data_IF_236088276197
#
_entry.id   IF_236088276197
#
_cell.length_a   1.000
_cell.length_b   1.000
_cell.length_c   1.000
_cell.angle_alpha   90.00
_cell.angle_beta   90.00
_cell.angle_gamma   90.00
#
_symmetry.space_group_name_H-M   'P 1'
#
loop_
_entity.id
_entity.type
_entity.pdbx_description
1 polymer ?
#
# COMPACT_ATOMS: atom_id res chain seq x y z
N UNK A 1 10.57 -2.46 -10.25
CA UNK A 1 9.89 -3.44 -11.16
C UNK A 1 9.04 -3.01 -12.50
N UNK A 2 8.73 -1.87 -12.70
CA UNK A 2 8.24 -1.63 -14.28
C UNK A 2 6.74 -2.20 -14.65
N UNK A 3 6.48 -2.70 -13.92
CA UNK A 3 5.05 -3.35 -14.43
C UNK A 3 3.84 -2.81 -13.81
N UNK A 4 3.13 -2.34 -15.01
CA UNK A 4 1.58 -1.64 -15.17
C UNK A 4 0.85 -2.12 -14.23
N UNK A 5 -0.06 -1.47 -13.02
CA UNK A 5 -0.85 -2.04 -12.66
C UNK A 5 -2.26 -1.16 -12.29
N UNK A 6 -3.15 -1.89 -12.04
CA UNK A 6 -4.76 -1.42 -11.60
C UNK A 6 -4.91 -1.09 -10.77
N UNK A 7 -5.42 0.08 -9.76
CA UNK A 7 -5.48 -0.12 -8.65
C UNK A 7 -7.20 1.00 -8.55
N UNK A 8 -7.77 0.96 -7.12
CA UNK A 8 -8.64 1.81 -7.22
C UNK A 8 -8.52 2.83 -6.54
N UNK A 9 -9.19 3.62 -6.17
CA UNK A 9 -9.54 5.09 -5.56
C UNK A 9 -9.70 4.85 -4.17
N UNK A 10 -10.53 3.70 -3.87
CA UNK A 10 -10.13 3.15 -2.26
C UNK A 10 -9.04 2.30 -1.94
N UNK A 11 -8.09 2.20 -2.35
CA UNK A 11 -7.07 1.39 -1.92
C UNK A 11 -6.03 3.12 -1.78
N UNK A 12 -5.30 2.85 -0.48
CA UNK A 12 -4.20 3.80 -0.06
C UNK A 12 -3.31 4.31 -1.07
N UNK A 13 -2.70 2.85 -1.79
CA UNK A 13 -2.41 3.30 -3.20
C UNK A 13 -2.69 4.31 -3.92
N UNK A 14 -4.15 3.57 -4.20
CA UNK A 14 -5.13 4.91 -5.94
C UNK A 14 -4.90 6.10 -5.19
N UNK A 15 -5.30 6.04 -3.68
CA UNK A 15 -5.68 7.76 -3.45
C UNK A 15 -4.09 8.61 -3.54
N UNK A 16 -3.31 7.84 -2.93
CA UNK A 16 -1.84 8.31 -3.17
C UNK A 16 -1.71 8.84 -4.40
N UNK A 17 -1.88 8.07 -5.44
CA UNK A 17 -1.59 8.27 -6.68
C UNK A 17 -2.02 9.40 -7.55
N UNK A 18 -3.50 9.41 -6.82
CA UNK A 18 -5.17 10.30 -7.53
C UNK A 18 -4.73 11.97 -7.01
N UNK A 19 -3.32 11.75 -5.91
CA UNK A 19 -3.03 13.01 -5.34
C UNK A 19 -1.85 13.82 -5.64
N UNK A 20 -0.71 12.63 -6.19
CA UNK A 20 0.54 13.27 -6.43
C UNK A 20 1.12 12.71 -7.43
N UNK A 21 0.03 12.02 -8.35
CA UNK A 21 -0.30 12.20 -9.69
C UNK A 21 -1.03 12.56 -10.89
N UNK A 22 -0.70 14.08 -11.51
CA UNK A 22 -2.12 14.47 -12.19
C UNK A 22 -2.24 13.38 -13.78
N UNK A 23 -1.69 12.51 -14.10
CA UNK A 23 -1.58 11.77 -15.52
C UNK A 23 -0.94 10.25 -14.83
N UNK A 24 -1.85 9.53 -13.92
CA UNK A 24 -1.62 8.35 -13.54
C UNK A 24 -1.31 7.45 -14.81
N UNK A 25 -2.09 7.37 -16.16
CA UNK A 25 -2.33 6.55 -17.16
C UNK A 25 -0.85 6.40 -18.02
N UNK A 26 -0.29 7.51 -17.78
CA UNK A 26 0.72 7.92 -18.69
C UNK A 26 2.02 7.21 -18.15
N UNK A 27 2.12 6.89 -16.62
CA UNK A 27 2.70 6.17 -16.10
C UNK A 27 2.32 4.40 -15.91
N UNK A 28 0.97 3.83 -16.61
CA UNK A 28 0.73 2.22 -16.70
C UNK A 28 0.00 2.26 -15.62
N UNK A 29 -0.34 2.94 -14.56
CA UNK A 29 -1.06 2.96 -13.40
C UNK A 29 -2.42 3.84 -13.85
N UNK A 30 -3.34 2.67 -13.83
CA UNK A 30 -4.89 2.97 -14.02
C UNK A 30 -5.42 3.04 -12.41
N UNK A 31 -5.95 4.53 -11.99
CA UNK A 31 -6.96 4.31 -10.79
C UNK A 31 -8.07 4.53 -11.59
N UNK A 32 -8.90 2.96 -10.98
CA UNK A 32 -10.42 3.22 -11.19
C UNK A 32 -11.59 3.83 -9.88
N UNK A 33 -12.38 4.67 -10.40
CA UNK A 33 -12.69 5.37 -9.11
C UNK A 33 -13.97 4.48 -8.86
N UNK A 34 -13.62 4.40 -7.46
CA UNK A 34 -15.02 3.19 -6.99
C UNK A 34 -15.84 4.12 -6.00
N UNK A 35 -15.74 5.11 -5.66
CA UNK A 35 -16.00 6.08 -4.74
C UNK A 35 -17.67 6.77 -4.63
N UNK A 36 -17.75 7.29 -5.91
CA UNK A 36 -18.98 7.97 -6.71
C UNK A 36 -19.60 7.51 -7.30
N UNK A 37 -18.98 6.35 -8.26
CA UNK A 37 -19.64 5.82 -9.11
C UNK A 37 -20.95 4.28 -9.21
N UNK A 38 -21.53 3.68 -9.80
CA UNK A 38 -22.33 2.66 -10.26
C UNK A 38 -21.41 1.63 -9.82
N UNK A 39 -22.11 0.85 -9.43
CA UNK A 39 -21.52 -0.68 -9.64
C UNK A 39 -20.78 -1.14 -11.28
N UNK A 40 -21.70 -0.76 -12.39
CA UNK A 40 -21.05 -1.14 -13.39
C UNK A 40 -20.10 -0.51 -14.31
N UNK A 41 -20.41 0.88 -13.63
CA UNK A 41 -19.25 2.17 -14.59
C UNK A 41 -17.69 1.71 -14.13
N UNK A 42 -17.47 1.07 -12.68
CA UNK A 42 -16.46 0.87 -12.22
C UNK A 42 -15.91 -0.39 -12.92
N UNK A 43 -16.99 -2.07 -13.13
CA UNK A 43 -16.43 -3.09 -14.01
C UNK A 43 -16.17 -2.77 -15.51
N UNK A 44 -17.19 -2.32 -15.97
CA UNK A 44 -17.11 -1.66 -17.44
C UNK A 44 -15.59 -0.88 -17.58
N UNK A 45 -15.37 0.33 -16.70
CA UNK A 45 -13.80 1.00 -16.75
C UNK A 45 -12.79 -0.48 -16.74
N UNK A 46 -12.81 -1.15 -15.68
CA UNK A 46 -11.75 -2.29 -15.56
C UNK A 46 -11.72 -3.15 -16.67
N UNK A 47 -12.75 -3.64 -16.94
CA UNK A 47 -13.12 -4.71 -18.16
C UNK A 47 -12.21 -4.00 -19.59
N UNK A 48 -12.47 -2.67 -19.92
CA UNK A 48 -11.89 -1.97 -21.03
C UNK A 48 -10.41 -1.72 -20.78
N UNK A 49 -10.19 -1.48 -19.56
CA UNK A 49 -8.63 -1.44 -19.28
C UNK A 49 -7.78 -2.88 -19.97
N UNK A 50 -8.17 -3.90 -18.93
CA UNK A 50 -7.84 -5.11 -19.14
C UNK A 50 -8.27 -5.38 -20.66
N UNK A 51 -8.94 -5.43 -21.47
CA UNK A 51 -9.00 -5.38 -23.33
C UNK A 51 -7.69 -4.78 -23.65
N UNK A 52 -7.68 -3.44 -23.54
CA UNK A 52 -6.95 -2.56 -23.99
C UNK A 52 -5.66 -2.90 -23.81
N UNK A 53 -5.16 -3.54 -23.35
CA UNK A 53 -3.91 -3.68 -22.79
C UNK A 53 -2.74 -5.00 -23.45
N UNK A 54 -3.70 -6.20 -23.98
CA UNK A 54 -3.12 -7.01 -24.53
C UNK A 54 -3.15 -6.22 -26.32
N UNK A 55 -3.96 -5.37 -26.62
CA UNK A 55 -4.27 -4.96 -27.93
C UNK A 55 -2.70 -4.28 -28.25
N UNK A 56 -1.67 -3.68 -27.25
CA UNK A 56 -0.76 -3.12 -27.81
C UNK A 56 0.25 -3.84 -28.15
N UNK A 57 0.84 -3.25 -29.14
CA UNK A 57 2.29 -3.42 -29.38
C UNK A 57 3.14 -4.16 -28.25
N UNK A 58 4.17 -4.77 -28.98
CA UNK A 58 5.58 -4.96 -27.83
C UNK A 58 6.04 -4.04 -27.91
N UNK A 59 6.47 -2.70 -28.61
CA UNK A 59 6.74 -1.96 -28.71
C UNK A 59 6.03 -0.77 -27.46
N UNK A 60 5.27 0.10 -27.74
CA UNK A 60 4.03 0.08 -26.50
C UNK A 60 4.29 -0.36 -25.55
N UNK A 61 4.07 -1.68 -25.23
CA UNK A 61 4.54 -2.08 -23.72
C UNK A 61 5.85 -2.04 -23.36
N UNK A 62 6.54 -2.31 -24.08
CA UNK A 62 7.83 -1.29 -23.13
C UNK A 62 7.96 -0.11 -23.02
N UNK A 63 7.38 0.63 -23.61
CA UNK A 63 7.11 2.34 -23.56
C UNK A 63 6.49 2.49 -22.15
N UNK A 64 5.48 1.53 -21.75
CA UNK A 64 4.56 1.51 -20.54
C UNK A 64 5.14 1.01 -19.29
N UNK A 65 6.18 0.05 -19.75
CA UNK A 65 7.29 -0.92 -18.63
C UNK A 65 7.81 0.66 -17.87
N UNK A 66 8.85 1.30 -19.16
CA UNK A 66 9.34 1.95 -18.96
C UNK A 66 9.17 3.23 -17.97
N UNK A 67 7.89 4.07 -18.67
CA UNK A 67 7.54 4.81 -17.80
C UNK A 67 6.80 4.48 -16.22
N UNK A 68 6.49 3.36 -16.18
CA UNK A 68 6.30 2.77 -14.96
C UNK A 68 7.35 2.61 -14.30
N UNK A 69 8.31 2.31 -14.58
CA UNK A 69 9.78 1.99 -13.55
C UNK A 69 9.98 3.48 -13.68
N UNK A 70 10.41 4.40 -13.97
CA UNK A 70 10.64 6.26 -13.91
C UNK A 70 9.75 6.77 -12.81
N UNK A 71 8.37 6.22 -12.39
CA UNK A 71 7.21 6.49 -11.30
C UNK A 71 7.79 6.10 -10.35
N UNK A 72 8.62 4.86 -10.15
CA UNK A 72 8.98 4.04 -9.04
C UNK A 72 9.93 5.31 -7.86
N UNK A 73 10.84 6.43 -8.41
CA UNK A 73 11.37 7.46 -7.72
C UNK A 73 10.32 8.45 -7.05
N UNK A 74 8.89 8.38 -7.13
CA UNK A 74 8.40 8.81 -6.49
C UNK A 74 8.01 7.94 -5.80
N UNK A 75 7.95 6.78 -5.30
CA UNK A 75 7.84 5.91 -4.20
C UNK A 75 8.77 5.30 -3.31
N UNK A 76 9.86 6.20 -3.41
CA UNK A 76 11.17 6.22 -2.54
C UNK A 76 10.55 6.35 -1.04
N UNK A 77 11.16 5.65 -0.06
CA UNK A 77 10.78 5.83 1.47
C UNK A 77 11.65 7.35 1.70
N UNK A 78 12.81 7.50 1.19
CA UNK A 78 13.32 9.14 1.16
C UNK A 78 12.00 10.37 1.06
N UNK A 79 11.21 10.17 -0.14
CA UNK A 79 10.36 11.32 -0.82
C UNK A 79 8.83 10.89 -0.08
N UNK A 80 8.58 9.89 0.82
CA UNK A 80 7.26 9.04 1.01
C UNK A 80 7.67 9.88 2.59
N UNK A 81 8.80 9.64 3.01
CA UNK A 81 9.00 10.29 4.66
C UNK A 81 8.94 11.99 4.45
N UNK A 82 9.31 12.92 3.63
CA UNK A 82 9.04 14.16 3.40
C UNK A 82 7.81 14.68 3.38
N UNK A 83 6.67 13.96 2.45
CA UNK A 83 4.78 13.66 2.28
C UNK A 83 4.82 13.90 3.74
N UNK A 84 5.10 12.25 4.59
CA UNK A 84 4.38 12.24 5.73
C UNK A 84 4.88 13.36 6.45
N UNK A 85 5.88 14.44 7.28
CA UNK A 85 6.27 15.33 7.50
C UNK A 85 5.48 16.55 7.68
N UNK A 86 5.56 16.48 5.87
CA UNK A 86 4.62 17.77 5.24
C UNK A 86 3.44 17.75 5.61
N UNK A 87 2.61 16.24 5.78
CA UNK A 87 1.31 15.89 6.11
C UNK A 87 1.11 16.36 7.61
N UNK A 88 1.86 15.54 8.59
CA UNK A 88 1.49 15.82 10.01
C UNK A 88 1.67 17.22 10.40
N UNK A 89 2.39 18.21 10.20
CA UNK A 89 2.68 19.36 9.94
C UNK A 89 1.61 20.47 9.46
N UNK A 90 0.52 20.14 8.64
CA UNK A 90 -0.87 20.38 8.26
C UNK A 90 -1.61 20.10 9.31
N UNK A 91 -1.59 18.72 10.03
CA UNK A 91 -2.78 18.24 10.87
C UNK A 91 -3.02 19.38 11.93
N UNK A 92 -3.76 20.10 12.36
CA UNK A 92 -4.09 20.61 13.85
C UNK A 92 -3.78 19.42 14.42
N UNK A 93 -3.05 20.29 15.46
CA UNK A 93 -3.17 19.10 16.83
C UNK A 93 -4.29 18.55 17.11
N UNK A 94 -4.28 16.97 17.30
CA UNK A 94 -5.13 16.43 17.79
C UNK A 94 -5.03 16.55 19.67
N UNK A 95 -6.68 16.61 20.09
CA UNK A 95 -6.41 16.87 21.72
C UNK A 95 -5.82 15.42 22.31
N UNK A 96 -4.75 15.31 23.12
CA UNK A 96 -4.29 14.27 23.59
C UNK A 96 -5.47 13.96 24.93
N UNK A 97 -6.07 12.61 24.25
CA UNK A 97 -7.18 12.30 25.17
C UNK A 97 -6.98 10.70 24.13
N UNK A 98 -5.86 9.83 25.28
CA UNK A 98 -6.32 8.72 25.43
C UNK A 98 -5.04 8.53 26.44
N UNK A 99 -4.90 8.26 28.13
CA UNK A 99 -3.70 8.23 28.64
C UNK A 99 -3.74 6.75 28.49
N UNK A 100 -1.97 6.09 28.37
CA UNK A 100 -1.72 4.72 28.45
C UNK A 100 -2.35 3.89 29.78
N UNK A 101 -3.15 2.97 29.03
CA UNK A 101 -3.52 1.54 30.07
C UNK A 101 -2.33 0.83 30.40
N UNK A 102 -1.95 0.71 31.92
CA UNK A 102 -1.14 0.39 32.47
C UNK A 102 -1.17 -1.43 31.97
N UNK A 103 -0.08 -2.36 31.66
CA UNK A 103 0.13 -3.59 31.59
C UNK A 103 -0.57 -4.06 32.81
N UNK A 104 -1.13 -4.97 32.93
CA UNK A 104 -2.13 -5.98 34.00
C UNK A 104 -0.96 -7.00 34.16
N UNK A 105 -0.62 -7.27 34.99
CA UNK A 105 0.22 -8.25 35.61
C UNK A 105 -0.28 -9.66 35.82
N UNK A 106 -1.31 -10.15 35.33
CA UNK A 106 -1.42 -11.38 34.93
C UNK A 106 -0.85 -11.85 33.43
N UNK A 107 -0.05 -11.64 32.71
CA UNK A 107 0.42 -11.73 31.62
C UNK A 107 2.02 -12.52 31.65
N UNK A 108 2.34 -12.20 32.67
CA UNK A 108 3.14 -12.39 32.97
C UNK A 108 3.48 -13.78 34.02
N UNK A 109 2.88 -14.88 34.03
CA UNK A 109 2.59 -16.12 34.88
C UNK A 109 2.61 -17.05 34.51
N UNK A 110 2.58 -17.28 33.20
CA UNK A 110 2.02 -18.57 32.50
C UNK A 110 3.23 -19.59 31.53
N UNK A 111 4.67 -18.97 31.59
CA UNK A 111 5.66 -19.81 30.90
C UNK A 111 6.68 -20.24 31.64
N UNK A 112 6.98 -20.58 32.56
CA UNK A 112 8.09 -20.72 33.41
C UNK A 112 8.34 -22.66 33.52
N UNK A 113 6.77 -23.12 33.15
CA UNK A 113 6.78 -24.78 33.44
C UNK A 113 6.98 -25.35 32.19
N UNK A 114 6.41 -24.31 31.13
CA UNK A 114 6.84 -25.01 29.70
C UNK A 114 8.72 -25.16 29.49
N UNK A 115 9.53 -24.28 29.78
CA UNK A 115 11.15 -24.00 29.39
C UNK A 115 11.57 -24.91 30.10
N UNK A 116 11.51 -25.27 31.14
CA UNK A 116 12.16 -26.41 32.13
C UNK A 116 11.60 -27.99 31.64
N UNK A 117 10.59 -27.83 31.15
CA UNK A 117 10.40 -29.42 30.01
C UNK A 117 10.85 -29.25 28.62
N UNK A 118 10.86 -28.54 28.06
CA UNK A 118 12.19 -28.20 27.09
C UNK A 118 13.40 -28.51 27.46
N UNK A 119 13.96 -27.89 28.32
CA UNK A 119 15.27 -27.67 28.86
C UNK A 119 15.99 -29.62 28.74
N UNK A 120 14.97 -30.08 29.77
CA UNK A 120 15.11 -31.71 29.70
C UNK A 120 15.29 -32.29 28.86
N UNK A 121 14.55 -32.57 27.92
CA UNK A 121 14.45 -33.04 26.74
C UNK A 121 15.53 -32.78 25.62
N UNK A 122 16.69 -31.48 25.90
CA UNK A 122 17.89 -31.44 24.83
C UNK A 122 18.78 -32.39 25.97
N UNK A 123 18.78 -32.76 26.87
CA UNK A 123 19.67 -33.42 27.76
C UNK A 123 19.78 -34.93 27.67
N UNK A 124 18.62 -35.77 27.23
CA UNK A 124 18.52 -36.39 27.08
C UNK A 124 18.75 -37.76 25.80
N UNK A 125 19.70 -37.07 24.92
CA UNK A 125 20.52 -37.19 23.77
C UNK A 125 21.96 -37.38 23.35
#
# INVERSE_FOLDING_TARGET
MGVPSVATSLSGFGCFINQHVGNAKSYGIHVVDRNFKGCYDHINKFTEICYEYPCLSRRQRIIVRNSTERLSELLYWKILATERLAAASSVPATPSISCPTTPHESDYSENSELDDREEMRWHEN
#
